data_IF_282069339561
#
_entry.id   IF_282069339561
#
_cell.length_a   1.000
_cell.length_b   1.000
_cell.length_c   1.000
_cell.angle_alpha   90.00
_cell.angle_beta   90.00
_cell.angle_gamma   90.00
#
_symmetry.space_group_name_H-M   'P 1'
#
loop_
_entity.id
_entity.type
_entity.pdbx_description
1 polymer ?
#
# COMPACT_ATOMS: atom_id res chain seq x y z
N UNK A 1 -8.39 17.82 32.55
CA UNK A 1 -7.46 16.37 31.60
C UNK A 1 -6.94 16.79 30.86
N UNK A 2 -5.59 16.57 30.65
CA UNK A 2 -4.24 16.97 29.83
C UNK A 2 -4.35 16.81 28.65
N UNK A 3 -4.60 18.26 27.49
CA UNK A 3 -4.91 17.98 26.19
C UNK A 3 -2.87 18.07 25.61
N UNK A 4 -2.21 17.61 24.32
CA UNK A 4 -1.83 17.81 23.71
C UNK A 4 -2.18 18.16 22.44
N UNK A 5 -1.79 19.64 22.30
CA UNK A 5 -1.79 20.07 20.67
C UNK A 5 -0.78 20.09 19.55
N UNK A 6 -1.39 19.07 18.73
CA UNK A 6 0.00 19.05 17.53
C UNK A 6 -0.34 20.19 16.47
N UNK A 7 0.18 21.20 16.14
CA UNK A 7 0.21 21.64 15.06
C UNK A 7 0.43 21.42 13.14
N UNK A 8 -0.15 21.80 12.94
CA UNK A 8 -0.30 21.20 11.35
C UNK A 8 1.33 21.48 10.71
N UNK A 9 2.30 22.09 11.25
CA UNK A 9 3.97 22.69 10.92
C UNK A 9 4.46 21.11 11.68
N UNK A 10 3.59 20.09 12.30
CA UNK A 10 4.73 19.21 13.26
C UNK A 10 4.88 18.19 12.17
N UNK A 11 6.17 18.01 12.09
CA UNK A 11 6.58 16.46 11.30
C UNK A 11 6.00 14.88 11.73
N UNK A 12 5.68 14.19 10.79
CA UNK A 12 5.27 13.40 10.97
C UNK A 12 5.99 12.12 11.79
N UNK A 13 7.14 12.70 11.92
CA UNK A 13 8.09 11.55 12.73
C UNK A 13 8.29 11.93 14.44
N UNK A 14 7.44 13.56 14.06
CA UNK A 14 7.69 14.19 15.47
C UNK A 14 6.29 13.80 16.22
N UNK A 15 5.31 13.37 15.21
CA UNK A 15 4.04 13.32 15.62
C UNK A 15 3.65 11.58 16.00
N UNK A 16 4.22 11.37 14.96
CA UNK A 16 4.38 9.52 15.68
C UNK A 16 4.99 9.48 17.23
N UNK A 17 6.61 9.86 17.00
CA UNK A 17 7.00 10.17 18.54
C UNK A 17 6.04 10.06 19.50
N UNK A 18 5.38 11.67 19.35
CA UNK A 18 4.67 11.96 20.86
C UNK A 18 3.55 11.14 20.84
N UNK A 19 2.55 10.62 19.92
CA UNK A 19 1.62 9.22 19.95
C UNK A 19 2.30 7.64 21.05
N UNK A 20 3.86 7.52 20.19
CA UNK A 20 4.77 6.34 21.01
C UNK A 20 4.82 6.43 22.37
N UNK A 21 5.11 8.06 22.81
CA UNK A 21 5.75 8.31 24.08
C UNK A 21 4.50 8.26 24.81
N UNK A 22 3.53 9.02 24.30
CA UNK A 22 2.02 8.90 25.60
C UNK A 22 1.28 7.80 25.35
N UNK A 23 1.38 6.82 24.64
CA UNK A 23 1.18 5.31 25.07
C UNK A 23 1.61 5.14 26.23
N UNK A 24 1.39 5.14 27.30
CA UNK A 24 1.31 4.11 28.73
C UNK A 24 0.76 3.22 28.81
N UNK A 25 0.22 2.47 27.62
CA UNK A 25 -0.81 0.97 27.98
C UNK A 25 0.37 0.02 27.82
N UNK A 26 1.27 -0.09 26.93
CA UNK A 26 2.33 -0.55 26.78
C UNK A 26 2.09 -1.30 26.04
N UNK A 27 1.25 -1.22 24.44
CA UNK A 27 0.58 -1.74 23.19
C UNK A 27 1.84 -0.79 22.79
N UNK A 28 2.99 -1.29 22.02
CA UNK A 28 3.33 -0.59 20.83
C UNK A 28 2.31 -0.41 19.97
N UNK A 29 2.04 1.05 19.16
CA UNK A 29 1.41 1.34 17.90
C UNK A 29 1.78 0.79 16.58
N UNK A 30 1.45 0.54 16.01
CA UNK A 30 1.32 -0.44 15.20
C UNK A 30 1.43 0.62 13.58
N UNK A 31 1.91 0.70 12.67
CA UNK A 31 2.18 1.40 11.75
C UNK A 31 0.72 2.22 10.76
N UNK A 32 -0.38 0.60 10.89
CA UNK A 32 -1.51 1.43 10.46
C UNK A 32 -2.42 2.20 11.61
N UNK A 33 -2.02 2.23 13.04
CA UNK A 33 -2.50 3.27 13.89
C UNK A 33 -1.96 4.60 14.05
N UNK A 34 -0.67 4.75 13.19
CA UNK A 34 -0.11 6.08 13.01
C UNK A 34 -0.62 6.72 11.41
N UNK A 35 -0.79 5.40 10.97
CA UNK A 35 -0.85 6.27 9.10
C UNK A 35 -3.04 6.40 9.32
N UNK A 36 -3.67 6.06 10.11
CA UNK A 36 -5.17 5.86 10.38
C UNK A 36 -4.83 7.52 10.92
N UNK A 37 -4.17 7.59 12.00
CA UNK A 37 -4.23 9.19 12.56
C UNK A 37 -3.57 10.25 11.54
N UNK A 38 -2.74 9.71 10.94
CA UNK A 38 -1.99 10.67 9.59
C UNK A 38 -3.05 11.05 8.69
N UNK A 39 -3.52 10.19 7.87
CA UNK A 39 -4.70 10.12 7.29
C UNK A 39 -5.77 10.91 7.68
N UNK A 40 -6.36 11.09 8.95
CA UNK A 40 -7.80 11.80 9.71
C UNK A 40 -7.21 13.38 9.67
N UNK A 41 -5.47 13.79 10.04
CA UNK A 41 -5.21 15.53 9.85
C UNK A 41 -4.69 15.71 8.48
N UNK A 42 -4.98 14.73 7.44
CA UNK A 42 -4.81 15.30 6.19
C UNK A 42 -6.25 15.84 5.56
N UNK A 43 -7.45 14.54 5.72
CA UNK A 43 -8.56 15.43 5.11
C UNK A 43 -9.69 14.94 6.70
N UNK A 44 -10.46 16.02 6.84
CA UNK A 44 -11.27 16.16 7.75
C UNK A 44 -12.63 14.95 7.29
N UNK A 45 -13.00 14.44 8.14
CA UNK A 45 -13.92 13.25 8.09
C UNK A 45 -13.38 11.75 7.22
N UNK A 46 -12.29 11.81 6.76
CA UNK A 46 -11.75 10.61 6.08
C UNK A 46 -11.18 9.28 7.33
N UNK A 47 -12.18 8.47 7.01
CA UNK A 47 -11.46 7.69 8.30
C UNK A 47 -10.60 5.91 7.54
N UNK A 48 -9.76 6.04 7.39
CA UNK A 48 -8.78 5.26 6.84
C UNK A 48 -9.05 4.03 7.19
N UNK A 49 -9.54 3.37 8.40
CA UNK A 49 -9.90 2.26 9.51
C UNK A 49 -11.45 1.84 8.38
N UNK A 50 -11.94 2.82 8.18
CA UNK A 50 -13.62 2.68 7.24
C UNK A 50 -13.33 2.05 6.55
N UNK A 51 -12.42 2.28 5.52
CA UNK A 51 -12.13 2.07 4.27
C UNK A 51 -11.26 0.91 4.21
N UNK A 52 -10.42 1.00 4.83
CA UNK A 52 -9.75 -0.68 5.20
C UNK A 52 -10.62 -1.65 5.32
N UNK A 53 -11.76 -1.41 5.94
CA UNK A 53 -12.53 -2.08 6.29
C UNK A 53 -13.51 -2.78 5.46
N UNK A 54 -13.97 -1.73 4.44
CA UNK A 54 -14.50 -2.11 3.14
C UNK A 54 -14.00 -3.14 2.13
N UNK A 55 -12.53 -2.64 1.85
CA UNK A 55 -11.43 -3.67 1.61
C UNK A 55 -11.55 -5.03 1.63
N UNK A 56 -10.98 -5.28 3.34
CA UNK A 56 -11.00 -6.27 4.11
C UNK A 56 -12.10 -7.25 3.50
N UNK A 57 -13.44 -6.80 3.59
CA UNK A 57 -14.37 -7.33 3.65
C UNK A 57 -14.83 -7.51 1.59
N UNK A 58 -14.46 -6.68 1.22
CA UNK A 58 -14.66 -7.25 -0.34
C UNK A 58 -13.49 -8.02 -0.84
N UNK A 59 -12.05 -8.05 0.06
CA UNK A 59 -11.19 -9.01 -0.11
C UNK A 59 -11.67 -10.70 0.42
N UNK A 60 -12.34 -10.87 1.33
CA UNK A 60 -12.81 -12.00 1.83
C UNK A 60 -14.28 -12.41 1.31
N UNK A 61 -14.83 -11.41 0.19
CA UNK A 61 -15.87 -11.75 -0.07
C UNK A 61 -15.60 -12.65 -1.63
N UNK A 62 -14.24 -12.34 -2.27
CA UNK A 62 -13.82 -12.25 -3.55
C UNK A 62 -13.71 -13.59 -3.27
N UNK A 63 -13.43 -14.64 -2.26
CA UNK A 63 -13.01 -15.58 -2.57
C UNK A 63 -13.79 -17.14 -1.48
N UNK A 64 -14.32 -18.14 -1.77
CA UNK A 64 -15.60 -18.76 -0.69
C UNK A 64 -14.52 -19.58 0.58
N UNK A 65 -13.12 -19.46 -0.02
CA UNK A 65 -12.47 -20.13 1.35
C UNK A 65 -11.92 -19.20 2.52
N UNK A 66 -12.37 -19.66 3.49
CA UNK A 66 -12.16 -18.73 4.98
C UNK A 66 -10.76 -18.68 5.12
N UNK A 67 -9.73 -20.15 4.90
CA UNK A 67 -8.95 -20.28 5.02
C UNK A 67 -7.57 -19.63 4.55
N UNK A 68 -8.07 -19.11 3.19
CA UNK A 68 -7.10 -18.70 1.95
C UNK A 68 -6.31 -17.83 2.64
N UNK A 69 -5.23 -17.78 1.84
CA UNK A 69 -4.30 -16.62 2.44
C UNK A 69 -4.64 -14.79 2.12
N UNK A 70 -5.73 -15.03 1.29
CA UNK A 70 -5.86 -13.61 0.69
C UNK A 70 -6.65 -12.74 2.01
N UNK A 71 -7.87 -13.95 2.72
CA UNK A 71 -8.82 -14.08 3.78
C UNK A 71 -8.07 -13.27 5.23
N UNK A 72 -6.88 -13.51 5.18
CA UNK A 72 -6.13 -13.37 6.46
C UNK A 72 -5.42 -11.85 6.00
N UNK A 73 -5.34 -11.32 5.03
CA UNK A 73 -4.89 -10.67 4.74
C UNK A 73 -4.44 -9.41 5.72
N UNK A 74 -3.61 -8.73 6.16
CA UNK A 74 -3.40 -7.35 7.28
C UNK A 74 -3.47 -6.00 6.57
N UNK A 75 -4.17 -5.12 7.15
CA UNK A 75 -4.03 -3.71 6.97
C UNK A 75 -2.25 -3.34 6.57
N UNK A 76 -1.73 -3.40 7.41
CA UNK A 76 -0.02 -3.60 6.93
C UNK A 76 1.00 -4.43 5.98
N UNK A 77 0.09 -5.54 5.67
CA UNK A 77 0.28 -6.01 3.90
C UNK A 77 -0.38 -5.21 3.05
N UNK A 78 -1.25 -4.86 2.95
CA UNK A 78 -2.04 -4.12 2.04
C UNK A 78 -1.82 -2.66 1.65
N UNK A 79 -0.67 -1.91 3.02
CA UNK A 79 -0.24 -0.64 2.82
C UNK A 79 1.19 -0.95 2.49
N UNK A 80 2.08 -1.67 2.62
CA UNK A 80 3.32 -1.99 2.13
C UNK A 80 2.92 -2.34 0.46
N UNK A 81 1.86 -3.27 0.25
CA UNK A 81 1.89 -2.88 -1.24
C UNK A 81 1.73 -1.63 -2.24
N UNK A 82 1.13 -0.88 -1.53
CA UNK A 82 0.52 0.22 -1.72
C UNK A 82 2.02 1.37 -1.81
N UNK A 83 2.76 0.98 -0.97
CA UNK A 83 4.40 1.76 -0.87
C UNK A 83 5.04 1.09 -1.89
N UNK A 84 5.01 0.28 -2.25
CA UNK A 84 5.61 -0.49 -3.48
C UNK A 84 5.27 -0.08 -5.02
N UNK A 85 4.16 0.09 -4.87
CA UNK A 85 3.39 1.07 -6.37
C UNK A 85 3.12 2.50 -6.11
N UNK A 86 3.67 2.92 -5.14
CA UNK A 86 3.77 4.40 -5.26
C UNK A 86 4.95 4.85 -5.01
N UNK A 87 6.38 3.67 -5.09
CA UNK A 87 7.83 4.48 -4.95
C UNK A 87 8.18 3.84 -6.48
N UNK A 88 7.86 2.94 -6.97
CA UNK A 88 7.69 2.50 -8.22
C UNK A 88 7.75 3.49 -9.48
N UNK A 89 6.11 4.15 -8.62
CA UNK A 89 5.92 5.24 -9.93
C UNK A 89 7.25 6.35 -9.56
N UNK A 90 6.91 6.48 -8.17
CA UNK A 90 8.62 7.92 -7.91
C UNK A 90 9.45 7.69 -8.42
N UNK A 91 10.15 6.55 -8.80
CA UNK A 91 11.13 5.83 -9.73
C UNK A 91 10.81 6.15 -10.86
N UNK A 92 9.89 5.42 -11.28
CA UNK A 92 9.54 5.42 -13.02
C UNK A 92 9.87 6.98 -13.26
N UNK A 93 8.81 8.18 -13.12
CA UNK A 93 8.85 9.04 -13.37
C UNK A 93 10.13 9.89 -13.27
N UNK A 94 10.82 9.77 -12.32
CA UNK A 94 12.37 10.44 -11.66
C UNK A 94 13.23 9.77 -13.27
N UNK A 95 13.27 8.50 -13.82
CA UNK A 95 13.99 8.08 -14.95
C UNK A 95 12.99 8.48 -16.11
N UNK A 96 11.89 8.33 -16.05
CA UNK A 96 11.18 9.09 -17.59
C UNK A 96 12.01 10.77 -17.77
N UNK A 97 11.82 11.36 -16.40
CA UNK A 97 11.91 12.86 -16.51
C UNK A 97 13.31 13.27 -16.76
N UNK A 98 14.24 11.94 -16.97
CA UNK A 98 15.78 12.43 -16.97
C UNK A 98 16.42 13.19 -15.77
N UNK A 99 15.87 13.33 -14.23
CA UNK A 99 15.89 13.96 -13.73
C UNK A 99 17.28 13.78 -12.71
N UNK A 100 18.05 14.39 -12.57
CA UNK A 100 19.83 14.74 -12.21
C UNK A 100 19.87 13.88 -10.72
N UNK A 101 20.52 12.86 -10.66
CA UNK A 101 21.09 11.67 -9.67
C UNK A 101 20.40 10.91 -9.38
N UNK A 102 20.49 9.89 -8.77
CA UNK A 102 19.89 8.29 -8.94
C UNK A 102 18.46 8.67 -8.49
N UNK A 103 17.87 7.37 -9.11
CA UNK A 103 16.39 7.55 -8.97
C UNK A 103 16.08 6.38 -7.96
N UNK A 104 15.01 7.28 -7.20
CA UNK A 104 14.70 6.62 -5.88
C UNK A 104 14.60 5.16 -5.66
N UNK A 105 14.67 4.43 -4.50
CA UNK A 105 14.62 3.23 -4.39
C UNK A 105 13.18 2.42 -4.15
N UNK A 106 12.93 1.71 -4.56
CA UNK A 106 11.31 0.99 -4.53
C UNK A 106 11.54 0.14 -2.87
N UNK A 107 10.53 0.89 -2.20
CA UNK A 107 10.70 0.47 -1.10
C UNK A 107 9.40 0.15 -0.16
N UNK A 108 9.31 -0.72 0.95
CA UNK A 108 8.16 -1.02 1.41
C UNK A 108 8.26 -0.75 3.23
N UNK A 109 9.42 -0.25 3.58
CA UNK A 109 10.02 -0.71 5.14
C UNK A 109 8.59 0.66 5.91
N UNK A 110 8.62 0.85 7.05
CA UNK A 110 7.77 1.27 7.90
C UNK A 110 7.69 2.60 7.54
N UNK A 111 8.79 3.23 7.02
CA UNK A 111 9.18 4.95 7.30
C UNK A 111 8.43 5.09 5.84
N UNK A 112 8.81 4.43 4.90
CA UNK A 112 8.35 3.97 3.25
C UNK A 112 6.70 4.63 3.28
N UNK A 113 6.03 3.35 4.25
CA UNK A 113 4.78 3.25 4.79
C UNK A 113 3.55 4.67 5.28
N UNK A 114 4.40 5.21 6.31
CA UNK A 114 4.31 6.30 6.96
C UNK A 114 4.22 7.05 5.86
N UNK A 115 5.63 7.69 5.04
CA UNK A 115 5.13 8.65 3.30
C UNK A 115 4.64 8.85 2.81
N UNK A 116 3.58 7.81 2.53
CA UNK A 116 2.72 7.76 1.19
C UNK A 116 1.61 8.71 1.23
N UNK A 117 1.25 10.37 0.95
CA UNK A 117 0.38 10.66 0.81
C UNK A 117 -0.95 10.01 0.73
N UNK A 118 -2.25 10.43 1.39
CA UNK A 118 -3.56 10.11 1.28
C UNK A 118 -4.20 10.26 -0.20
N UNK A 119 -3.46 11.54 -1.11
CA UNK A 119 -3.75 11.13 -2.26
C UNK A 119 -3.02 9.63 -3.16
N UNK A 120 -2.15 9.30 -2.83
CA UNK A 120 -1.56 8.75 -3.57
C UNK A 120 -2.55 7.12 -2.98
N UNK A 121 -3.06 7.36 -1.86
CA UNK A 121 -3.62 5.68 -1.37
C UNK A 121 -5.17 5.77 -2.13
N UNK A 122 -5.83 7.26 -2.25
CA UNK A 122 -7.16 6.89 -3.06
C UNK A 122 -6.55 6.79 -4.48
N UNK A 123 -6.05 7.06 -5.63
CA UNK A 123 -5.39 6.35 -6.31
C UNK A 123 -4.97 5.11 -6.63
N UNK A 124 -4.59 4.31 -5.76
CA UNK A 124 -3.80 3.09 -6.07
C UNK A 124 -5.14 2.05 -5.10
N UNK A 125 -5.47 2.71 -4.23
CA UNK A 125 -6.86 1.70 -3.53
C UNK A 125 -7.20 0.99 -4.45
N UNK A 126 -7.94 1.14 -5.40
CA UNK A 126 -9.16 0.55 -5.87
C UNK A 126 -8.24 -0.75 -7.12
N UNK A 127 -7.20 -0.34 -7.85
CA UNK A 127 -6.60 -1.40 -8.40
C UNK A 127 -5.48 -2.15 -7.52
N UNK A 128 -5.44 -1.90 -6.32
CA UNK A 128 -4.49 -2.75 -5.67
C UNK A 128 -5.50 -3.59 -5.22
N UNK A 129 -6.65 -3.47 -4.78
CA UNK A 129 -7.93 -4.15 -4.42
C UNK A 129 -7.55 -5.29 -5.08
N UNK A 130 -8.05 -4.81 -6.60
CA UNK A 130 -7.99 -6.15 -7.90
C UNK A 130 -7.17 -6.94 -7.77
N UNK A 131 -5.56 -6.12 -7.79
CA UNK A 131 -4.31 -6.87 -7.78
C UNK A 131 -4.60 -7.98 -6.26
N UNK A 132 -5.08 -7.18 -5.28
CA UNK A 132 -5.03 -8.75 -4.46
C UNK A 132 -6.03 -9.97 -4.45
N UNK A 133 -7.44 -9.51 -5.39
CA UNK A 133 -7.88 -10.69 -5.79
C UNK A 133 -7.74 -11.21 -6.75
N UNK A 134 -6.63 -10.74 -7.62
CA UNK A 134 -5.98 -11.29 -8.36
C UNK A 134 -4.75 -12.05 -8.09
N UNK A 135 -4.20 -12.08 -7.31
CA UNK A 135 -3.05 -12.96 -6.62
C UNK A 135 -3.44 -13.99 -5.99
N UNK A 136 -4.90 -13.86 -4.95
CA UNK A 136 -5.93 -14.69 -4.69
C UNK A 136 -6.54 -16.10 -5.54
N UNK A 137 -6.49 -15.57 -6.80
CA UNK A 137 -6.92 -16.38 -7.62
C UNK A 137 -6.12 -17.16 -8.45
N UNK A 138 -4.57 -15.94 -8.45
CA UNK A 138 -3.75 -16.92 -9.36
C UNK A 138 -3.20 -18.19 -8.30
N UNK A 139 -2.58 -18.11 -6.85
CA UNK A 139 -2.28 -19.24 -5.86
C UNK A 139 -3.68 -20.06 -5.66
N UNK A 140 -4.84 -19.42 -6.31
CA UNK A 140 -5.51 -21.17 -6.26
C UNK A 140 -5.57 -21.95 -7.51
N UNK A 141 -5.17 -21.19 -8.57
CA UNK A 141 -4.77 -21.24 -10.11
C UNK A 141 -3.60 -22.16 -9.49
N UNK A 142 -2.58 -22.07 -8.60
CA UNK A 142 -1.09 -22.95 -8.27
C UNK A 142 -1.64 -23.94 -7.61
N UNK A 143 -3.04 -24.20 -7.21
CA UNK A 143 -3.35 -25.39 -5.78
C UNK A 143 -2.88 -25.02 -4.38
N UNK A 144 -2.85 -23.63 -4.40
CA UNK A 144 -2.63 -23.14 -2.49
C UNK A 144 -3.88 -22.79 -2.36
N UNK A 145 -4.39 -23.35 -1.36
CA UNK A 145 -6.07 -23.23 -0.76
C UNK A 145 -5.06 -22.93 0.45
N UNK A 146 -4.78 -23.03 1.14
CA UNK A 146 -4.81 -22.89 2.48
C UNK A 146 -3.66 -21.64 2.97
N UNK A 147 -3.98 -21.02 3.68
CA UNK A 147 -2.33 -19.75 4.00
C UNK A 147 -1.58 -20.50 4.77
N UNK A 148 -1.37 -22.12 5.26
CA UNK A 148 -0.32 -22.59 5.79
C UNK A 148 0.46 -23.38 5.00
N UNK A 149 0.07 -23.34 3.52
CA UNK A 149 0.82 -23.85 2.44
C UNK A 149 1.31 -22.92 1.58
N UNK A 150 1.59 -21.71 1.79
CA UNK A 150 2.25 -20.39 1.67
C UNK A 150 3.68 -20.30 2.84
N UNK A 151 4.67 -20.45 2.42
CA UNK A 151 5.98 -20.34 3.31
C UNK A 151 6.05 -19.35 4.03
N UNK A 152 5.65 -18.22 3.29
CA UNK A 152 5.86 -17.08 3.78
C UNK A 152 4.77 -15.87 3.46
N UNK A 153 3.52 -15.99 4.08
CA UNK A 153 2.74 -14.86 3.88
C UNK A 153 2.94 -13.61 3.02
N UNK A 154 3.74 -13.30 3.95
CA UNK A 154 4.29 -11.77 3.29
C UNK A 154 4.42 -11.64 1.44
N UNK A 155 4.68 -12.79 1.42
CA UNK A 155 4.71 -13.20 -0.33
C UNK A 155 3.56 -12.50 -1.26
N UNK A 156 2.28 -12.76 -0.74
CA UNK A 156 1.26 -12.11 -1.01
C UNK A 156 1.38 -10.60 -1.28
N UNK A 157 1.95 -9.76 -0.75
CA UNK A 157 2.38 -8.17 -0.69
C UNK A 157 2.71 -7.93 -1.83
N UNK A 158 4.18 -8.86 -2.22
CA UNK A 158 4.31 -7.76 -3.71
C UNK A 158 3.85 -8.92 -4.94
N UNK A 159 3.38 -9.97 -4.74
CA UNK A 159 2.26 -10.69 -5.64
C UNK A 159 1.86 -9.77 -6.22
N UNK A 160 1.09 -8.87 -5.44
CA UNK A 160 -0.40 -8.27 -5.47
C UNK A 160 -0.34 -6.76 -5.83
N UNK A 161 0.84 -6.51 -5.90
CA UNK A 161 1.88 -5.37 -6.10
C UNK A 161 2.16 -5.33 -7.97
N UNK A 162 2.86 -6.32 -7.97
CA UNK A 162 2.99 -6.77 -9.39
C UNK A 162 1.63 -7.04 -10.61
N UNK A 163 0.93 -7.88 -10.19
CA UNK A 163 -0.21 -7.81 -10.81
C UNK A 163 -1.43 -6.71 -10.55
N UNK A 164 -1.55 -5.78 -9.91
CA UNK A 164 -2.12 -4.24 -10.13
C UNK A 164 -1.53 -3.46 -11.31
N UNK A 165 0.15 -4.11 -11.48
CA UNK A 165 0.87 -2.44 -12.04
C UNK A 165 0.61 -3.48 -13.74
N UNK A 166 1.05 -4.59 -14.04
CA UNK A 166 -0.16 -5.28 -15.02
C UNK A 166 -1.25 -4.92 -15.89
N UNK A 167 -2.05 -4.83 -14.60
CA UNK A 167 -3.52 -4.98 -15.00
C UNK A 167 -3.73 -3.05 -15.33
N UNK A 168 -3.15 -1.97 -14.65
CA UNK A 168 -3.35 -1.23 -14.82
C UNK A 168 -2.26 -0.95 -16.66
N UNK A 169 -1.75 -1.43 -17.11
CA UNK A 169 -0.95 -1.48 -18.35
C UNK A 169 -1.77 -2.00 -19.46
N UNK A 170 -2.47 -3.00 -18.89
CA UNK A 170 -3.67 -4.26 -19.93
C UNK A 170 -5.09 -3.35 -20.01
N UNK A 171 -5.35 -2.13 -19.26
CA UNK A 171 -6.97 -1.54 -18.79
C UNK A 171 -6.98 -0.37 -19.91
N UNK A 172 -6.28 -0.26 -20.62
CA UNK A 172 -6.55 0.92 -21.74
C UNK A 172 -5.98 2.41 -21.58
N UNK A 173 -5.31 2.59 -22.41
CA UNK A 173 -5.20 4.65 -22.40
C UNK A 173 -4.00 5.02 -22.18
N UNK A 174 -3.04 5.59 -23.03
CA UNK A 174 -2.37 6.32 -22.47
C UNK A 174 -2.66 7.79 -21.65
N UNK A 175 -2.24 7.73 -20.37
CA UNK A 175 -2.39 9.08 -19.95
C UNK A 175 -1.68 10.15 -20.34
N UNK A 176 -2.90 10.76 -21.19
CA UNK A 176 -2.08 11.91 -22.19
C UNK A 176 -0.93 12.61 -20.97
N UNK A 177 0.00 12.67 -21.49
CA UNK A 177 1.93 13.28 -20.96
C UNK A 177 2.09 11.60 -20.37
N UNK A 178 2.97 11.08 -20.81
CA UNK A 178 4.45 11.20 -20.95
C UNK A 178 4.88 9.89 -22.05
N UNK A 179 5.75 10.52 -22.78
CA UNK A 179 6.51 9.61 -23.61
C UNK A 179 7.09 8.52 -23.31
N UNK A 180 6.51 7.81 -22.78
CA UNK A 180 7.50 6.28 -22.72
C UNK A 180 8.38 5.73 -24.06
N UNK A 181 9.14 5.83 -24.86
CA UNK A 181 9.84 5.54 -25.36
C UNK A 181 10.11 3.98 -24.61
N UNK A 182 9.90 3.24 -25.82
CA UNK A 182 9.49 1.95 -25.35
C UNK A 182 10.77 0.84 -26.30
N UNK A 183 11.94 0.88 -25.46
CA UNK A 183 13.33 0.66 -26.34
C UNK A 183 13.22 -0.64 -26.10
N UNK A 184 12.98 -1.33 -27.50
CA UNK A 184 13.00 -2.82 -28.03
C UNK A 184 14.53 -2.88 -27.85
N UNK A 185 14.18 -4.58 -27.11
CA UNK A 185 15.76 -5.29 -26.88
C UNK A 185 16.81 -5.16 -27.88
N UNK A 186 17.85 -5.12 -26.72
CA UNK A 186 19.18 -5.18 -28.24
C UNK A 186 19.42 -6.91 -27.82
N UNK A 187 18.72 -7.22 -29.08
CA UNK A 187 19.98 -8.79 -29.14
C UNK A 187 21.51 -8.64 -29.20
#
# INVERSE_FOLDING_TARGET
>A
MPVIELGKSTSREAVCLVFEKVNTGGKKLDAFDLLTAISAGEEEGFLLREEWTKIAKNLKDAIALKEHPLTRLQPTGFFRALALLFTRDRRLNHLAAQMPGDAPAISCTRDTVLSVPLSAYKQYAGALEDGFKKAGKFLFGQNIFWFKDVPYQSQLVPLAAILTERSLDAGGGAPEACPVVLVRGFR
#
